data_IF_501903610780
#
_entry.id   IF_501903610780
#
_cell.length_a   1.000
_cell.length_b   1.000
_cell.length_c   1.000
_cell.angle_alpha   90.00
_cell.angle_beta   90.00
_cell.angle_gamma   90.00
#
_symmetry.space_group_name_H-M   'P 1'
#
loop_
_entity.id
_entity.type
_entity.pdbx_description
1 polymer ?
#
# COMPACT_ATOMS: atom_id res chain seq x y z
N UNK A 1 -6.65 -16.77 6.06
CA UNK A 1 -5.33 -15.89 7.01
C UNK A 1 -4.49 -16.92 8.14
N UNK A 2 -5.36 -16.80 9.09
CA UNK A 2 -4.78 -17.15 10.23
C UNK A 2 -4.37 -18.67 10.71
N UNK A 3 -5.07 -19.61 9.81
CA UNK A 3 -4.38 -20.66 9.08
C UNK A 3 -2.96 -20.95 8.57
N UNK A 4 -2.73 -19.96 7.53
CA UNK A 4 -1.69 -19.53 6.66
C UNK A 4 -0.67 -18.80 6.75
N UNK A 5 -0.79 -17.48 7.39
CA UNK A 5 0.11 -16.71 7.45
C UNK A 5 0.68 -17.05 9.06
N UNK A 6 -0.37 -17.56 10.01
CA UNK A 6 -0.34 -17.92 11.44
C UNK A 6 -0.31 -16.38 11.93
N UNK A 7 -0.37 -16.75 13.30
CA UNK A 7 -0.64 -15.68 14.49
C UNK A 7 0.26 -14.28 14.53
N UNK A 8 2.20 -14.42 14.46
CA UNK A 8 2.96 -14.08 14.71
C UNK A 8 2.65 -13.09 13.36
N UNK A 9 2.51 -13.20 12.16
CA UNK A 9 2.25 -12.15 10.73
C UNK A 9 1.42 -11.55 11.39
N UNK A 10 0.41 -11.76 12.28
CA UNK A 10 -1.13 -10.75 12.69
C UNK A 10 -0.45 -10.07 13.89
N UNK A 11 0.36 -10.26 14.61
CA UNK A 11 0.55 -9.82 15.59
C UNK A 11 1.66 -8.56 15.44
N UNK A 12 3.04 -9.13 14.06
CA UNK A 12 3.93 -7.94 13.66
C UNK A 12 3.19 -6.47 13.74
N UNK A 13 1.90 -6.49 13.47
CA UNK A 13 1.04 -5.15 12.89
C UNK A 13 0.20 -4.35 14.19
N UNK A 14 0.72 -5.08 15.41
CA UNK A 14 -0.15 -4.80 16.63
C UNK A 14 0.87 -3.94 17.32
N UNK A 15 0.74 -2.58 17.95
CA UNK A 15 1.61 -1.91 18.37
C UNK A 15 1.71 -1.91 19.96
N UNK A 16 0.92 -2.84 20.72
CA UNK A 16 0.30 -2.81 22.24
C UNK A 16 0.95 -4.32 22.60
N UNK A 17 1.05 -4.49 23.52
CA UNK A 17 0.51 -5.90 24.07
C UNK A 17 -0.55 -6.35 23.98
N UNK A 18 -0.35 -7.70 23.34
CA UNK A 18 -1.60 -8.50 22.93
C UNK A 18 -0.82 -10.40 22.85
N UNK A 19 -2.08 -10.95 23.52
CA UNK A 19 -1.49 -11.99 23.50
C UNK A 19 -2.57 -13.33 22.46
N UNK A 20 -1.52 -14.18 22.18
CA UNK A 20 -1.87 -15.03 20.75
C UNK A 20 -3.31 -16.02 21.54
N UNK A 21 -3.68 -15.84 22.82
CA UNK A 21 -5.42 -16.76 23.02
C UNK A 21 -6.23 -15.13 22.93
N UNK A 22 -5.60 -13.85 23.56
CA UNK A 22 -7.07 -12.81 22.72
C UNK A 22 -7.16 -12.77 21.36
N UNK A 23 -5.97 -13.01 20.45
CA UNK A 23 -6.13 -12.86 19.41
C UNK A 23 -7.09 -14.08 18.81
N UNK A 24 -6.59 -15.24 18.89
CA UNK A 24 -7.49 -16.37 18.81
C UNK A 24 -9.26 -16.13 19.39
N UNK A 25 -9.33 -15.38 20.81
CA UNK A 25 -10.82 -15.38 20.52
C UNK A 25 -11.68 -13.93 20.37
N UNK A 26 -10.70 -13.24 19.36
CA UNK A 26 -11.21 -12.01 18.42
C UNK A 26 -11.43 -12.79 17.26
N UNK A 27 -10.38 -13.54 16.72
CA UNK A 27 -10.85 -14.00 15.17
C UNK A 27 -11.94 -15.35 15.25
N UNK A 28 -12.33 -16.31 16.49
CA UNK A 28 -13.72 -16.98 16.68
C UNK A 28 -14.79 -16.14 16.73
N UNK A 29 -14.94 -14.93 17.69
CA UNK A 29 -16.14 -14.12 17.92
C UNK A 29 -16.12 -13.09 16.28
N UNK A 30 -15.30 -13.21 15.74
CA UNK A 30 -15.55 -11.80 14.46
C UNK A 30 -16.11 -13.65 13.21
N UNK A 31 -15.72 -14.90 13.56
CA UNK A 31 -15.98 -15.74 12.29
C UNK A 31 -17.30 -16.02 13.00
N UNK A 32 -17.96 -15.83 13.88
CA UNK A 32 -19.47 -16.35 14.39
C UNK A 32 -20.27 -14.95 13.84
N UNK A 33 -19.70 -13.95 14.39
CA UNK A 33 -20.08 -12.58 13.83
C UNK A 33 -19.75 -11.72 12.99
N UNK A 34 -19.65 -11.89 11.86
CA UNK A 34 -18.51 -11.22 10.72
C UNK A 34 -18.80 -9.91 10.17
N UNK A 35 -20.05 -9.11 10.88
CA UNK A 35 -20.59 -7.73 10.15
C UNK A 35 -20.52 -6.50 11.95
N UNK A 36 -19.89 -7.30 12.41
CA UNK A 36 -19.51 -6.84 14.49
C UNK A 36 -18.52 -5.76 13.77
N UNK A 37 -18.97 -4.76 13.78
CA UNK A 37 -18.00 -3.37 14.15
C UNK A 37 -17.30 -3.48 15.94
N UNK A 38 -15.97 -2.91 15.00
CA UNK A 38 -15.20 -2.80 16.08
C UNK A 38 -15.86 -1.66 17.43
N UNK A 39 -15.59 -1.71 18.29
CA UNK A 39 -15.62 -0.86 19.50
C UNK A 39 -14.82 -0.39 19.97
N UNK A 40 -13.79 -0.60 20.07
CA UNK A 40 -12.39 -0.33 20.66
C UNK A 40 -11.29 0.09 19.50
N UNK A 41 -10.64 0.91 19.60
CA UNK A 41 -9.77 1.09 18.96
C UNK A 41 -8.10 0.23 18.63
N UNK A 42 -8.23 -1.00 19.75
CA UNK A 42 -7.34 -1.95 20.17
C UNK A 42 -8.34 -2.99 18.68
N UNK A 43 -9.52 -3.05 19.15
CA UNK A 43 -10.57 -4.47 18.04
C UNK A 43 -10.48 -3.62 16.60
N UNK A 44 -10.63 -2.08 16.43
CA UNK A 44 -10.25 -1.53 14.77
C UNK A 44 -8.56 -2.51 14.65
N UNK A 45 -7.47 -1.55 15.42
CA UNK A 45 -6.38 -1.94 14.83
C UNK A 45 -6.33 -3.66 14.84
N UNK A 46 -6.54 -4.59 15.49
CA UNK A 46 -6.96 -6.01 15.22
C UNK A 46 -7.49 -6.39 14.00
N UNK A 47 -8.43 -5.71 13.95
CA UNK A 47 -9.46 -6.06 12.11
C UNK A 47 -8.21 -5.58 11.02
N UNK A 48 -7.67 -4.30 11.27
CA UNK A 48 -6.86 -3.55 9.87
C UNK A 48 -5.41 -4.44 10.36
N UNK A 49 -5.00 -5.17 10.80
CA UNK A 49 -3.31 -6.39 11.00
C UNK A 49 -3.86 -7.26 10.82
N UNK A 50 -5.27 -7.93 10.75
CA UNK A 50 -5.60 -9.39 9.82
C UNK A 50 -5.96 -8.96 8.60
N UNK A 51 -6.62 -7.34 8.35
CA UNK A 51 -6.80 -7.31 6.90
C UNK A 51 -5.15 -7.41 5.92
N UNK A 52 -4.15 -6.45 6.56
CA UNK A 52 -2.81 -6.53 6.21
C UNK A 52 -2.31 -7.62 5.52
N UNK A 53 -2.43 -8.96 6.62
CA UNK A 53 -2.05 -10.09 6.33
C UNK A 53 -2.76 -10.43 5.27
N UNK A 54 -4.21 -10.74 5.12
CA UNK A 54 -5.15 -11.02 4.12
C UNK A 54 -4.81 -10.53 3.24
N UNK A 55 -4.80 -9.41 2.97
CA UNK A 55 -4.50 -8.72 1.37
C UNK A 55 -2.90 -9.07 0.96
N UNK A 56 -2.17 -9.35 1.95
CA UNK A 56 -0.48 -9.76 1.28
C UNK A 56 -0.52 -10.84 0.66
N UNK A 57 -1.65 -12.07 1.26
CA UNK A 57 -1.38 -13.46 1.55
C UNK A 57 -2.09 -13.42 -0.14
N UNK A 58 -3.19 -12.89 -0.26
CA UNK A 58 -4.00 -12.58 -1.45
C UNK A 58 -2.94 -12.01 -2.72
N UNK A 59 -2.62 -11.16 -2.40
CA UNK A 59 -1.39 -10.73 -3.74
C UNK A 59 0.08 -11.56 -3.83
N UNK A 60 0.30 -12.13 -2.88
CA UNK A 60 1.57 -13.02 -2.94
C UNK A 60 1.09 -13.99 -4.15
N UNK A 61 -0.20 -14.57 -3.76
CA UNK A 61 -1.50 -15.95 -4.36
C UNK A 61 -1.41 -15.48 -5.88
N UNK A 62 -2.04 -14.36 -5.78
CA UNK A 62 -2.05 -13.61 -7.32
C UNK A 62 -0.97 -13.40 -8.33
N UNK A 63 0.24 -13.08 -8.01
CA UNK A 63 1.00 -13.34 -8.59
C UNK A 63 2.36 -14.27 -9.10
N UNK A 64 1.43 -15.34 -8.10
CA UNK A 64 2.42 -16.91 -8.00
C UNK A 64 1.28 -17.49 -9.78
N UNK A 65 0.32 -16.82 -9.56
CA UNK A 65 -1.19 -17.23 -11.17
C UNK A 65 -1.22 -16.32 -11.94
N UNK A 66 -0.61 -14.95 -11.83
CA UNK A 66 -0.11 -14.49 -13.15
C UNK A 66 1.42 -14.13 -13.49
N UNK A 67 0.96 -15.37 -14.57
CA UNK A 67 2.70 -15.73 -15.22
C UNK A 67 1.77 -16.08 -16.45
N UNK A 68 3.32 -15.80 -17.64
CA UNK A 68 3.33 -15.68 -19.01
C UNK A 68 2.99 -17.09 -19.07
N UNK A 69 2.15 -17.48 -20.37
CA UNK A 69 2.10 -18.73 -21.03
C UNK A 69 3.06 -19.47 -20.96
N UNK A 70 2.67 -21.05 -20.37
CA UNK A 70 3.73 -22.09 -20.82
C UNK A 70 4.07 -22.39 -21.90
N UNK A 71 5.36 -22.20 -22.45
CA UNK A 71 5.41 -23.04 -23.75
C UNK A 71 5.81 -22.03 -25.20
N UNK A 72 5.48 -20.66 -24.88
CA UNK A 72 5.72 -19.61 -26.07
C UNK A 72 7.31 -19.56 -25.73
N UNK A 73 7.90 -19.88 -27.23
CA UNK A 73 9.50 -19.62 -27.49
C UNK A 73 9.80 -18.23 -27.43
N UNK A 74 10.18 -17.67 -26.25
CA UNK A 74 10.54 -16.37 -26.23
C UNK A 74 11.47 -16.08 -27.07
N UNK A 75 11.67 -15.06 -27.59
CA UNK A 75 13.29 -14.73 -28.20
C UNK A 75 14.09 -14.65 -26.74
N UNK A 76 15.16 -15.26 -26.51
CA UNK A 76 16.26 -14.96 -25.62
C UNK A 76 17.39 -14.56 -26.17
N UNK A 77 17.77 -13.50 -25.93
CA UNK A 77 19.03 -13.07 -26.27
C UNK A 77 19.97 -13.65 -25.60
N UNK A 78 21.81 -13.49 -25.95
CA UNK A 78 22.42 -14.27 -25.21
C UNK A 78 23.05 -13.82 -24.12
N UNK A 79 22.35 -12.48 -23.78
CA UNK A 79 22.32 -12.40 -22.16
C UNK A 79 21.75 -13.17 -21.15
N UNK A 80 20.40 -13.31 -21.55
CA UNK A 80 19.35 -13.81 -21.34
C UNK A 80 19.44 -15.80 -20.46
N UNK A 81 20.74 -15.92 -21.17
CA UNK A 81 21.68 -17.35 -20.67
C UNK A 81 21.97 -17.38 -19.40
N UNK A 82 22.74 -16.20 -18.95
CA UNK A 82 23.10 -15.65 -17.46
C UNK A 82 22.45 -15.62 -16.40
N UNK A 83 21.38 -15.22 -16.67
CA UNK A 83 20.01 -14.73 -15.44
C UNK A 83 19.30 -15.93 -15.43
N UNK A 84 19.55 -17.27 -15.17
CA UNK A 84 18.54 -18.17 -15.03
C UNK A 84 17.90 -18.16 -13.83
N UNK A 85 16.58 -17.55 -13.95
CA UNK A 85 15.55 -17.50 -12.97
C UNK A 85 14.72 -18.93 -13.63
N UNK A 86 15.07 -19.92 -12.62
CA UNK A 86 14.37 -21.00 -13.19
C UNK A 86 13.00 -20.81 -12.39
N UNK A 87 11.86 -20.42 -12.91
CA UNK A 87 10.20 -20.85 -12.12
C UNK A 87 9.41 -19.96 -13.37
N UNK A 88 8.67 -19.75 -13.66
CA UNK A 88 7.03 -18.76 -14.38
C UNK A 88 7.31 -17.25 -13.33
N UNK A 89 7.95 -16.72 -14.35
CA UNK A 89 7.56 -15.44 -14.09
C UNK A 89 6.35 -14.33 -13.62
N UNK A 90 6.35 -13.43 -12.82
CA UNK A 90 4.77 -12.99 -12.89
C UNK A 90 5.28 -11.92 -13.76
N UNK A 91 3.77 -11.96 -14.26
CA UNK A 91 3.82 -10.56 -15.01
C UNK A 91 2.96 -9.34 -14.30
N UNK A 92 2.97 -9.58 -12.83
CA UNK A 92 2.76 -8.32 -11.97
C UNK A 92 4.19 -7.51 -11.42
N UNK A 93 4.42 -6.41 -12.16
CA UNK A 93 5.78 -5.23 -11.59
C UNK A 93 5.33 -4.12 -10.99
N UNK A 94 5.61 -4.04 -9.67
CA UNK A 94 5.33 -3.62 -8.92
C UNK A 94 6.15 -1.88 -9.29
N UNK A 95 6.52 -1.58 -10.13
CA UNK A 95 7.15 -0.63 -10.28
C UNK A 95 6.71 0.05 -11.27
N UNK A 96 5.55 -1.13 -12.05
CA UNK A 96 4.92 -0.92 -13.35
C UNK A 96 3.09 -0.21 -12.75
N UNK A 97 2.51 -0.70 -11.36
CA UNK A 97 1.79 -0.42 -10.85
C UNK A 97 1.66 0.98 -10.80
N UNK A 98 0.64 1.63 -11.94
CA UNK A 98 0.52 3.16 -11.29
C UNK A 98 -1.09 3.41 -10.68
N UNK A 99 -1.84 2.59 -10.24
CA UNK A 99 -2.69 2.78 -9.04
C UNK A 99 -3.12 1.60 -8.86
N UNK A 100 -3.26 1.69 -7.45
CA UNK A 100 -4.57 0.41 -6.57
C UNK A 100 -5.61 0.69 -6.13
N UNK A 101 -6.50 0.35 -6.10
CA UNK A 101 -7.79 0.16 -5.75
C UNK A 101 -8.27 -0.72 -4.70
N UNK A 102 -8.50 0.02 -3.87
CA UNK A 102 -9.13 -0.92 -2.83
C UNK A 102 -10.93 -1.07 -2.12
N UNK A 103 -10.92 -2.15 -2.52
CA UNK A 103 -12.54 -2.53 -2.48
C UNK A 103 -12.85 -3.86 -1.13
N UNK A 104 -13.69 -3.52 -0.57
CA UNK A 104 -14.12 -4.65 0.36
C UNK A 104 -14.46 -3.82 1.74
N UNK A 105 -15.37 -4.55 2.84
CA UNK A 105 -15.84 -3.73 3.99
C UNK A 105 -15.09 -2.93 5.12
N UNK A 106 -14.07 -3.93 5.17
CA UNK A 106 -12.68 -3.60 5.90
C UNK A 106 -11.75 -2.14 5.01
N UNK A 107 -11.63 -1.80 4.01
CA UNK A 107 -10.91 -0.87 3.80
C UNK A 107 -11.76 0.02 2.72
N UNK A 108 -13.28 -0.07 2.73
CA UNK A 108 -14.37 1.11 1.94
C UNK A 108 -14.63 1.33 3.50
N UNK A 109 -14.75 0.98 4.68
CA UNK A 109 -15.27 1.56 5.75
C UNK A 109 -14.08 1.69 7.16
N UNK A 110 -13.11 2.06 6.64
CA UNK A 110 -12.19 2.58 7.96
C UNK A 110 -12.59 3.90 8.29
N UNK A 111 -12.85 4.02 9.25
CA UNK A 111 -12.92 5.19 10.10
C UNK A 111 -12.30 6.54 9.22
N UNK A 112 -10.93 6.20 8.68
CA UNK A 112 -9.80 7.39 8.54
C UNK A 112 -9.54 6.71 7.18
N UNK A 113 -8.72 7.72 6.33
CA UNK A 113 -8.84 6.87 5.16
C UNK A 113 -7.60 6.98 4.95
N UNK A 114 -6.63 7.83 5.70
CA UNK A 114 -5.15 7.12 6.36
C UNK A 114 -4.97 5.36 6.71
N UNK A 115 -6.20 5.49 7.17
CA UNK A 115 -6.25 3.44 7.32
C UNK A 115 -6.16 2.94 6.53
N UNK A 116 -7.11 3.22 5.44
CA UNK A 116 -6.83 3.03 4.51
C UNK A 116 -6.00 2.48 3.33
N UNK A 117 -4.87 3.68 3.36
CA UNK A 117 -4.20 4.31 2.27
C UNK A 117 -3.23 2.96 3.33
N UNK A 118 -2.87 2.92 4.57
CA UNK A 118 -1.59 2.59 5.27
C UNK A 118 -2.05 1.07 4.83
N UNK A 119 -3.11 0.14 4.83
CA UNK A 119 -3.36 -1.20 5.24
C UNK A 119 -3.05 -1.39 3.45
N UNK A 120 -3.13 -0.54 2.37
CA UNK A 120 -2.68 -1.48 0.95
C UNK A 120 -1.43 -0.92 0.89
N UNK A 121 -0.51 -0.14 1.33
CA UNK A 121 0.71 0.31 1.09
C UNK A 121 1.22 -0.73 1.65
N UNK A 122 0.83 -1.24 2.73
CA UNK A 122 1.79 -2.23 3.83
C UNK A 122 1.63 -3.90 3.60
N UNK A 123 0.14 -3.97 2.77
CA UNK A 123 0.05 -5.17 1.99
C UNK A 123 0.53 -5.27 0.40
N UNK A 124 0.47 -4.55 -0.33
CA UNK A 124 0.67 -4.49 -1.73
C UNK A 124 2.29 -4.02 -1.97
N UNK A 125 2.63 -3.72 -1.00
CA UNK A 125 4.32 -3.04 -1.23
C UNK A 125 4.52 -1.76 -2.49
N UNK A 126 3.77 -1.47 -2.45
CA UNK A 126 4.13 -0.59 -4.18
C UNK A 126 5.59 -0.15 -4.18
N UNK A 127 5.83 -0.05 -5.46
CA UNK A 127 7.41 0.82 -6.23
C UNK A 127 7.47 1.29 -7.09
N UNK A 128 8.06 2.48 -6.91
CA UNK A 128 7.74 3.58 -8.13
C UNK A 128 6.65 5.19 -7.50
N UNK A 129 6.40 5.52 -8.32
CA UNK A 129 5.02 6.34 -8.12
C UNK A 129 3.51 5.47 -8.15
N UNK A 130 2.92 5.38 -7.05
CA UNK A 130 1.55 4.62 -7.10
C UNK A 130 0.39 5.28 -6.61
N UNK A 131 -0.73 5.74 -7.40
CA UNK A 131 -1.72 6.38 -6.85
C UNK A 131 -2.38 5.22 -6.14
N UNK A 132 -3.19 5.71 -5.22
CA UNK A 132 -4.34 4.59 -3.85
C UNK A 132 -6.04 4.98 -4.08
N UNK A 133 -6.35 4.61 -4.34
CA UNK A 133 -8.03 5.00 -4.54
C UNK A 133 -8.82 3.70 -3.88
N UNK A 134 -10.19 4.17 -3.02
CA UNK A 134 -10.72 3.27 -2.59
C UNK A 134 -11.49 3.12 -3.52
N UNK A 135 -12.77 2.16 -3.30
CA UNK A 135 -14.17 2.17 -3.35
C UNK A 135 -15.17 2.60 -1.98
N UNK A 136 -15.53 3.90 -1.94
CA UNK A 136 -16.15 4.20 -0.60
C UNK A 136 -17.19 3.60 -0.14
N UNK A 137 -18.25 2.87 -1.48
CA UNK A 137 -19.62 2.90 -0.81
C UNK A 137 -19.76 1.00 -0.92
N UNK A 138 -18.67 0.23 -1.40
CA UNK A 138 -18.42 -1.00 -1.49
C UNK A 138 -19.47 -1.13 -2.85
N UNK A 139 -19.53 -0.92 -3.77
CA UNK A 139 -20.91 -0.86 -4.63
C UNK A 139 -19.89 -1.14 -6.21
N UNK A 140 -18.85 -1.08 -6.41
CA UNK A 140 -18.18 -1.18 -7.62
C UNK A 140 -18.53 -2.48 -8.56
N UNK A 141 -18.63 -3.44 -7.83
CA UNK A 141 -19.27 -5.07 -8.41
C UNK A 141 -20.73 -4.94 -8.90
N UNK A 142 -21.57 -3.80 -7.91
CA UNK A 142 -23.17 -3.82 -8.50
C UNK A 142 -23.51 -2.52 -9.79
N UNK A 143 -22.12 -1.52 -9.27
CA UNK A 143 -22.56 -0.78 -10.86
C UNK A 143 -21.96 -1.45 -11.65
N UNK A 144 -21.32 -2.68 -11.90
CA UNK A 144 -20.89 -3.09 -13.13
C UNK A 144 -22.02 -4.02 -13.97
N UNK A 145 -23.09 -4.47 -12.77
CA UNK A 145 -24.26 -5.06 -13.35
C UNK A 145 -25.14 -3.71 -14.09
N UNK A 146 -25.09 -2.59 -12.52
CA UNK A 146 -26.06 -1.51 -13.68
C UNK A 146 -25.87 -0.97 -14.85
N UNK A 147 -24.40 -0.61 -15.48
CA UNK A 147 -23.53 -0.33 -16.20
C UNK A 147 -23.97 -0.99 -17.75
N UNK A 148 -24.93 -2.20 -17.59
CA UNK A 148 -25.18 -3.11 -18.67
C UNK A 148 -26.72 -2.83 -19.01
N UNK A 149 -27.34 -2.14 -18.35
CA UNK A 149 -28.72 -1.44 -18.43
C UNK A 149 -29.01 0.27 -18.41
N UNK A 150 -28.11 0.77 -17.49
CA UNK A 150 -27.84 2.18 -17.57
C UNK A 150 -26.31 2.76 -17.06
N UNK A 151 -25.40 2.73 -18.78
CA UNK A 151 -24.67 3.10 -18.62
C UNK A 151 -23.80 4.59 -17.57
N UNK A 152 -24.87 5.19 -18.14
CA UNK A 152 -24.42 7.02 -17.46
C UNK A 152 -24.20 6.93 -15.94
N UNK A 153 -26.26 6.65 -15.43
CA UNK A 153 -26.07 6.49 -14.21
C UNK A 153 -24.92 5.49 -13.35
N UNK A 154 -24.68 4.42 -14.00
CA UNK A 154 -23.94 3.50 -13.40
C UNK A 154 -22.41 4.64 -13.18
N UNK A 155 -22.12 5.07 -14.20
CA UNK A 155 -20.56 6.39 -14.26
C UNK A 155 -20.90 7.50 -13.87
N UNK A 156 -21.78 8.11 -13.32
CA UNK A 156 -22.38 9.14 -12.48
C UNK A 156 -21.98 8.91 -11.01
N UNK A 157 -22.62 7.80 -10.85
CA UNK A 157 -22.56 7.08 -9.07
C UNK A 157 -20.96 6.64 -8.74
N UNK A 158 -20.01 6.06 -10.29
CA UNK A 158 -18.77 5.72 -9.91
C UNK A 158 -17.92 6.61 -9.99
N UNK A 159 -18.11 7.47 -10.04
CA UNK A 159 -16.88 8.78 -10.22
C UNK A 159 -17.08 9.61 -9.11
N UNK A 160 -18.84 9.68 -9.01
CA UNK A 160 -18.74 11.24 -7.67
C UNK A 160 -18.89 10.26 -6.08
N UNK A 161 -19.51 9.17 -6.16
CA UNK A 161 -19.58 8.57 -5.00
C UNK A 161 -18.24 6.93 -4.59
N UNK A 162 -18.28 6.22 -5.88
CA UNK A 162 -17.53 5.47 -5.44
C UNK A 162 -15.60 5.17 -5.33
N UNK A 163 -15.64 6.19 -6.33
CA UNK A 163 -13.81 6.16 -6.22
C UNK A 163 -13.31 7.34 -5.78
N UNK A 164 -12.79 7.28 -4.59
CA UNK A 164 -12.74 7.91 -4.07
C UNK A 164 -10.65 8.18 -4.00
N UNK A 165 -10.25 8.60 -4.89
CA UNK A 165 -8.72 9.18 -4.43
C UNK A 165 -8.25 9.45 -3.26
N UNK A 166 -6.91 8.69 -2.65
CA UNK A 166 -6.62 8.45 -1.35
C UNK A 166 -5.44 9.36 -1.38
N UNK A 167 -4.04 8.50 -2.08
CA UNK A 167 -3.00 9.53 -1.91
C UNK A 167 -2.18 8.80 -2.61
N UNK A 168 -1.00 9.60 -3.66
CA UNK A 168 -0.23 8.98 -3.91
C UNK A 168 0.95 8.40 -3.11
N UNK A 169 1.58 7.03 -3.31
CA UNK A 169 2.69 6.79 -2.73
C UNK A 169 3.71 6.70 -3.60
N UNK A 170 4.79 6.97 -2.99
CA UNK A 170 6.07 7.32 -3.10
C UNK A 170 7.28 6.63 -2.66
N UNK A 171 7.58 5.13 -3.04
CA UNK A 171 8.31 4.12 -2.99
C UNK A 171 9.94 4.15 -3.52
N UNK A 172 10.95 4.10 -3.67
CA UNK A 172 11.89 3.95 -4.03
C UNK A 172 12.26 2.75 -4.36
N UNK A 173 12.43 1.63 -4.65
CA UNK A 173 12.73 0.41 -5.28
C UNK A 173 14.21 -0.04 -5.06
N UNK A 174 14.52 -0.80 -3.89
CA UNK A 174 15.77 -1.06 -3.68
C UNK A 174 16.40 -1.52 -2.57
N UNK A 175 17.32 -1.91 -1.76
CA UNK A 175 17.53 -2.38 -0.51
C UNK A 175 17.00 -1.99 0.57
N UNK A 176 16.85 -2.48 1.79
CA UNK A 176 16.23 -1.66 2.89
C UNK A 176 18.25 -0.57 3.47
N UNK A 177 17.62 0.36 3.79
CA UNK A 177 18.95 1.28 3.91
C UNK A 177 18.80 1.66 5.27
N UNK A 178 18.76 1.54 6.30
CA UNK A 178 18.23 2.60 7.31
C UNK A 178 19.25 4.07 7.85
N UNK A 179 18.42 4.89 8.13
CA UNK A 179 18.53 6.23 8.38
C UNK A 179 19.49 6.62 6.75
N UNK A 180 19.85 5.92 6.08
CA UNK A 180 20.30 6.31 4.47
C UNK A 180 19.87 6.92 3.70
N UNK A 181 19.72 8.28 3.36
CA UNK A 181 18.93 9.24 2.08
C UNK A 181 18.53 7.86 0.82
N UNK A 182 17.34 7.84 0.43
CA UNK A 182 17.01 6.65 -0.46
C UNK A 182 16.63 7.67 -2.16
N UNK A 183 15.94 9.15 -1.65
CA UNK A 183 15.43 10.01 -2.74
C UNK A 183 15.32 11.53 -1.75
N UNK A 184 16.21 12.47 -2.85
CA UNK A 184 15.65 13.35 -2.45
C UNK A 184 13.91 13.91 -3.38
N UNK A 185 13.68 14.74 -3.05
CA UNK A 185 12.17 15.63 -3.85
C UNK A 185 12.44 16.96 -3.72
N UNK A 186 11.38 17.01 -4.77
CA UNK A 186 11.48 18.71 -5.17
C UNK A 186 9.73 18.43 -5.51
N UNK A 187 9.16 18.94 -4.74
CA UNK A 187 7.35 19.26 -5.13
C UNK A 187 6.97 20.89 -5.10
N UNK A 188 6.37 20.81 -6.23
CA UNK A 188 6.02 21.75 -6.62
C UNK A 188 4.19 22.56 -7.05
N UNK A 189 3.98 23.69 -6.20
CA UNK A 189 2.42 22.88 -5.93
C UNK A 189 1.64 24.48 -6.08
N UNK A 190 0.82 25.32 -6.97
CA UNK A 190 0.64 26.91 -6.38
C UNK A 190 1.67 27.99 -6.19
N UNK A 191 2.66 27.69 -6.92
CA UNK A 191 3.67 28.25 -6.92
C UNK A 191 4.53 28.22 -5.46
N UNK A 192 4.48 27.19 -4.78
CA UNK A 192 5.35 27.26 -3.49
C UNK A 192 5.80 25.96 -4.13
N UNK A 193 7.33 25.58 -3.55
CA UNK A 193 8.37 24.21 -3.41
C UNK A 193 8.86 24.08 -2.29
N UNK A 194 8.61 22.81 -2.37
CA UNK A 194 9.15 22.19 -1.04
C UNK A 194 10.18 21.10 -1.38
N UNK A 195 11.01 20.86 -0.30
CA UNK A 195 12.15 20.13 -0.88
C UNK A 195 12.53 19.44 0.32
N UNK A 196 12.81 18.21 0.06
CA UNK A 196 12.95 17.35 1.13
C UNK A 196 13.91 15.89 0.93
N UNK A 197 14.12 15.39 1.93
CA UNK A 197 14.83 13.74 1.48
C UNK A 197 14.37 13.03 2.30
N UNK A 198 13.88 11.43 1.45
CA UNK A 198 13.34 10.18 2.10
C UNK A 198 14.21 9.08 2.53
N UNK A 199 14.20 9.01 3.86
CA UNK A 199 16.00 8.42 4.48
C UNK A 199 14.85 6.57 5.00
N UNK A 200 16.39 5.94 4.63
CA UNK A 200 15.88 4.15 4.72
C UNK A 200 15.02 4.04 6.13
N UNK A 201 13.85 3.27 6.47
CA UNK A 201 13.18 3.33 7.51
C UNK A 201 12.20 4.21 8.21
N UNK A 202 11.81 5.53 7.16
CA UNK A 202 10.90 6.50 7.07
C UNK A 202 9.75 6.18 6.80
N UNK A 203 8.97 7.34 7.41
CA UNK A 203 7.64 7.44 6.02
C UNK A 203 6.93 9.20 6.36
N UNK A 204 6.78 9.40 5.38
CA UNK A 204 6.47 11.14 5.38
C UNK A 204 5.19 11.34 4.81
N UNK A 205 4.28 11.73 5.45
CA UNK A 205 3.18 12.54 4.64
C UNK A 205 2.97 13.22 4.57
N UNK A 206 2.89 14.32 2.99
CA UNK A 206 2.78 15.66 2.58
C UNK A 206 1.13 16.12 2.49
N UNK A 207 0.51 17.02 2.86
CA UNK A 207 -0.71 17.36 2.33
C UNK A 207 -0.84 18.01 1.06
N UNK A 208 -1.24 17.49 0.18
CA UNK A 208 -2.30 17.71 -1.36
C UNK A 208 -3.35 17.27 -1.10
N UNK A 209 -4.05 18.59 -0.94
CA UNK A 209 -5.72 18.39 -1.38
C UNK A 209 -6.18 17.06 -2.52
N UNK A 210 -7.52 17.01 -2.10
CA UNK A 210 -8.04 15.91 -3.56
C UNK A 210 -8.12 16.72 -4.91
N UNK A 211 -8.40 18.06 -5.01
CA UNK A 211 -8.72 18.91 -5.98
C UNK A 211 -7.09 19.65 -6.01
N UNK A 212 -5.72 19.26 -5.82
CA UNK A 212 -4.35 19.23 -5.92
C UNK A 212 -3.27 19.10 -6.30
N UNK A 213 -3.56 19.32 -7.88
CA UNK A 213 -1.79 18.36 -8.42
C UNK A 213 -0.55 19.08 -8.27
N UNK A 214 0.11 18.21 -8.18
CA UNK A 214 1.66 18.65 -7.82
C UNK A 214 2.91 18.33 -9.08
N UNK A 215 4.00 19.04 -9.29
CA UNK A 215 4.43 18.61 -10.30
C UNK A 215 5.71 18.61 -9.18
N UNK A 216 6.38 16.96 -8.80
CA UNK A 216 7.38 16.36 -8.26
C UNK A 216 8.66 16.19 -9.01
N UNK A 217 9.51 16.38 -8.72
CA UNK A 217 10.86 15.95 -9.17
C UNK A 217 11.27 14.91 -8.00
N UNK A 218 12.12 13.41 -8.37
CA UNK A 218 12.47 11.98 -7.94
C UNK A 218 14.05 12.21 -8.37
N UNK A 219 14.74 11.98 -7.51
CA UNK A 219 16.09 12.06 -7.29
C UNK A 219 16.68 10.62 -6.48
N UNK A 220 16.41 9.80 -7.43
CA UNK A 220 16.58 8.11 -6.23
C UNK A 220 18.41 8.23 -6.09
N UNK A 221 18.71 7.87 -4.99
CA UNK A 221 20.25 7.68 -4.91
C UNK A 221 20.73 6.53 -5.72
N UNK A 222 21.97 6.57 -5.36
CA UNK A 222 22.51 5.07 -6.43
C UNK A 222 22.25 3.89 -5.83
N UNK A 223 21.50 2.56 -7.05
CA UNK A 223 20.85 1.57 -6.44
C UNK A 223 19.65 1.38 -5.78
N UNK A 224 18.76 2.81 -6.12
CA UNK A 224 17.13 3.04 -5.90
C UNK A 224 16.78 3.42 -7.01
N UNK A 225 15.74 2.98 -7.51
CA UNK A 225 14.70 3.06 -8.55
C UNK A 225 13.41 3.44 -8.67
N UNK A 226 12.92 4.64 -8.82
CA UNK A 226 11.26 5.50 -8.92
C UNK A 226 10.16 4.87 -10.52
N UNK A 227 11.66 4.42 -11.45
CA UNK A 227 9.81 3.77 -12.41
C UNK A 227 10.80 4.23 -13.79
N UNK A 228 12.27 4.56 -13.61
CA UNK A 228 13.41 4.92 -14.83
C UNK A 228 14.37 4.56 -15.14
N UNK A 229 15.26 3.68 -14.13
CA UNK A 229 16.07 2.83 -13.83
C UNK A 229 16.66 3.61 -12.66
N UNK A 230 17.41 2.51 -12.25
CA UNK A 230 18.49 2.99 -10.83
C UNK A 230 19.38 4.36 -10.60
N UNK A 231 18.73 5.34 -10.20
CA UNK A 231 19.82 6.31 -9.84
C UNK A 231 19.17 7.35 -10.97
N UNK A 232 18.11 7.00 -11.67
CA UNK A 232 17.76 8.13 -13.06
C UNK A 232 16.52 8.82 -12.50
N UNK A 233 16.68 10.18 -12.66
CA UNK A 233 15.68 11.10 -11.93
C UNK A 233 14.64 10.75 -12.49
N UNK A 234 13.06 11.30 -11.76
CA UNK A 234 12.19 11.01 -12.43
C UNK A 234 10.87 12.16 -12.24
N UNK A 235 10.35 12.66 -13.43
CA UNK A 235 9.55 14.17 -13.02
C UNK A 235 7.85 13.78 -13.31
N UNK A 236 6.61 13.81 -12.78
CA UNK A 236 5.75 13.61 -13.04
C UNK A 236 4.69 15.01 -12.07
N UNK A 237 3.94 14.26 -12.89
CA UNK A 237 2.29 15.16 -12.46
C UNK A 237 2.06 14.32 -11.15
N UNK A 238 1.21 14.54 -9.96
CA UNK A 238 0.83 13.54 -9.61
C UNK A 238 -0.13 14.35 -8.46
N UNK A 239 -1.40 13.63 -8.12
CA UNK A 239 -2.45 14.27 -7.07
C UNK A 239 -2.35 13.79 -5.59
N UNK A 240 -2.51 14.79 -4.65
CA UNK A 240 -2.68 14.09 -3.10
C UNK A 240 -3.86 13.58 -2.82
N UNK A 241 -5.03 13.49 -3.25
CA UNK A 241 -6.44 12.69 -2.65
C UNK A 241 -6.59 13.40 -1.52
N UNK A 242 -8.09 12.29 -0.40
CA UNK A 242 -8.13 12.79 0.73
C UNK A 242 -6.92 12.84 1.55
N UNK A 243 -5.63 11.79 1.31
CA UNK A 243 -4.94 11.67 2.42
C UNK A 243 -3.28 12.50 1.72
N UNK A 244 -3.10 12.56 0.81
CA UNK A 244 -2.01 13.70 0.29
C UNK A 244 -0.77 12.75 -0.10
N UNK A 245 0.19 13.18 -0.43
CA UNK A 245 1.26 12.22 -0.93
C UNK A 245 2.30 11.38 0.27
N UNK A 246 2.24 10.17 0.08
CA UNK A 246 2.72 9.29 1.35
C UNK A 246 4.40 8.89 0.77
N UNK A 247 5.39 9.70 1.31
CA UNK A 247 6.79 8.92 0.62
C UNK A 247 7.14 7.79 1.90
N UNK A 248 7.62 5.99 1.16
CA UNK A 248 7.78 5.52 2.03
C UNK A 248 9.38 4.54 1.62
N UNK A 249 9.98 4.77 2.73
CA UNK A 249 11.57 4.54 2.57
C UNK A 249 11.65 3.44 3.34
N UNK A 250 10.53 2.60 3.67
CA UNK A 250 10.66 1.25 4.55
C UNK A 250 11.57 0.23 3.73
N UNK A 251 11.79 -0.05 2.45
CA UNK A 251 11.93 -0.63 1.60
C UNK A 251 10.92 -2.23 1.27
N UNK A 252 11.45 -2.52 0.38
CA UNK A 252 10.65 -3.63 -0.49
C UNK A 252 11.33 -4.99 -0.50
N UNK A 253 11.87 -5.86 -0.14
CA UNK A 253 10.11 -6.32 1.20
C UNK A 253 10.64 -5.46 2.56
N UNK A 254 9.45 -5.17 2.69
CA UNK A 254 8.99 -4.70 4.26
C UNK A 254 9.67 -5.55 5.30
N UNK A 255 10.33 -5.18 5.45
CA UNK A 255 11.44 -5.93 6.82
C UNK A 255 10.77 -5.11 8.06
N UNK A 256 10.19 -5.87 9.55
CA UNK A 256 10.05 -5.52 10.62
C UNK A 256 11.14 -6.02 11.58
N UNK A 257 11.34 -5.57 12.69
CA UNK A 257 12.29 -5.78 13.46
C UNK A 257 11.22 -7.21 14.07
N UNK A 258 13.15 -7.97 14.71
CA UNK A 258 12.38 -9.64 15.39
C UNK A 258 11.72 -9.11 16.77
N UNK A 259 12.58 -7.99 17.69
CA UNK A 259 12.25 -7.68 18.64
C UNK A 259 10.91 -6.89 18.83
N UNK A 260 9.93 -7.55 20.02
CA UNK A 260 8.60 -6.83 20.25
C UNK A 260 8.42 -5.90 20.07
N UNK A 261 9.10 -5.17 21.21
CA UNK A 261 9.20 -3.62 21.48
C UNK A 261 9.29 -2.93 20.63
N UNK A 262 11.03 -3.21 19.82
CA UNK A 262 11.65 -2.36 18.95
C UNK A 262 10.92 -1.95 17.94
N UNK A 263 9.78 -3.25 17.31
CA UNK A 263 8.62 -3.37 16.35
C UNK A 263 7.49 -2.69 16.65
N UNK A 264 6.94 -2.45 17.98
CA UNK A 264 5.87 -1.69 18.44
C UNK A 264 6.20 -0.48 18.57
N UNK A 265 7.36 0.10 18.73
CA UNK A 265 8.19 1.94 18.73
C UNK A 265 8.53 2.17 17.35
N UNK A 266 8.48 1.23 16.54
CA UNK A 266 8.56 1.89 14.74
C UNK A 266 7.30 1.58 14.59
N UNK A 267 6.36 0.81 14.49
CA UNK A 267 4.95 1.14 14.42
C UNK A 267 4.37 2.32 14.77
N UNK A 268 4.61 2.94 15.97
CA UNK A 268 4.03 3.99 16.49
C UNK A 268 4.51 5.16 15.79
N UNK A 269 5.84 5.44 15.50
CA UNK A 269 6.25 6.03 15.03
C UNK A 269 5.88 6.46 13.69
N UNK A 270 5.61 5.23 12.63
CA UNK A 270 5.00 5.01 11.35
C UNK A 270 3.41 5.73 11.35
N UNK A 271 2.70 5.38 12.00
CA UNK A 271 1.53 5.82 12.35
C UNK A 271 0.78 6.57 13.01
N UNK A 272 2.33 7.79 13.47
CA UNK A 272 2.09 8.95 13.98
C UNK A 272 2.69 9.89 12.31
N UNK A 273 3.39 9.25 11.94
CA UNK A 273 3.95 9.93 10.77
C UNK A 273 2.93 10.15 9.79
N UNK A 274 1.98 9.48 9.24
CA UNK A 274 0.98 9.59 9.22
C UNK A 274 -0.42 9.69 9.50
N UNK A 275 -0.43 10.00 10.76
CA UNK A 275 -1.82 10.75 11.56
C UNK A 275 -3.06 9.68 11.65
N UNK A 276 -2.15 8.15 11.59
CA UNK A 276 -3.00 7.04 11.33
C UNK A 276 -4.67 6.68 12.38
N UNK A 277 -4.48 7.58 13.90
CA UNK A 277 -5.39 7.54 14.74
C UNK A 277 -4.98 9.20 15.36
N UNK A 278 -6.17 9.29 16.21
CA UNK A 278 -6.28 10.20 17.00
C UNK A 278 -5.42 10.33 17.54
N UNK A 279 -4.78 11.75 18.08
CA UNK A 279 -3.74 12.39 19.23
C UNK A 279 -4.82 11.52 20.52
N UNK A 280 -4.31 11.23 21.66
CA UNK A 280 -5.41 11.42 22.72
C UNK A 280 -5.51 12.68 23.39
#
# INVERSE_FOLDING_TARGET
>A
VCAEAGFDAILRWVPYPESEKELRNRVKNKMIRPTTIPQTIEALIFEQAVAREALRLAYVQHKQFATTLAGVQQQRTIGDAFTQTGGQQTIVDNLALDLIVGSGGVLSHAPRMEQTAMMMIDAFEPEGVTALAKDSIFMMPHLGVLAEIHPQAAMDVFERDCLVMLATCIAPKGPPAPGKVLLSYTLERGGRTETGELRGHEMTRLDLGPEETAKVRLVPASGYDVGAGPGKPVEREIRGGSVGVIFDGRGRPLALPANTEDRRSLLKTWNDAIGLYPDE
#
